data_IF_187478218490
#
_entry.id   IF_187478218490
#
_cell.length_a   1.000
_cell.length_b   1.000
_cell.length_c   1.000
_cell.angle_alpha   90.00
_cell.angle_beta   90.00
_cell.angle_gamma   90.00
#
_symmetry.space_group_name_H-M   'P 1'
#
loop_
_entity.id
_entity.type
_entity.pdbx_description
1 polymer ?
#
# COMPACT_ATOMS: atom_id res chain seq x y z
N UNK A 1 2.49 -7.43 -15.34
CA UNK A 1 4.16 -7.20 -14.10
C UNK A 1 4.16 -6.11 -13.99
N UNK A 2 4.12 -5.37 -12.86
CA UNK A 2 5.13 -4.36 -12.33
C UNK A 2 6.19 -4.61 -11.40
N UNK A 3 6.29 -3.60 -11.73
CA UNK A 3 8.33 -3.65 -11.78
C UNK A 3 8.43 -2.18 -11.78
N UNK A 4 9.83 -1.98 -11.06
CA UNK A 4 10.68 -0.95 -11.17
C UNK A 4 12.08 -1.07 -11.16
N UNK A 5 12.91 -0.54 -12.20
CA UNK A 5 14.29 -0.99 -12.45
C UNK A 5 14.64 0.16 -11.74
N UNK A 6 15.37 -0.03 -10.55
CA UNK A 6 16.15 0.84 -9.83
C UNK A 6 17.64 0.78 -10.26
N UNK A 7 17.75 2.64 -10.47
CA UNK A 7 19.63 2.83 -10.31
C UNK A 7 19.67 3.79 -9.13
N UNK A 8 20.76 2.87 -8.44
CA UNK A 8 20.86 3.17 -7.07
C UNK A 8 22.01 4.80 -7.09
N UNK A 9 22.49 4.88 -8.34
CA UNK A 9 23.41 5.52 -8.04
C UNK A 9 23.04 6.82 -9.15
N UNK A 10 22.23 6.98 -9.73
CA UNK A 10 21.42 7.98 -10.64
C UNK A 10 20.72 9.34 -9.05
N UNK A 11 21.08 10.09 -9.42
CA UNK A 11 20.87 11.42 -8.66
C UNK A 11 19.90 12.58 -9.07
N UNK A 12 19.06 13.41 -8.19
CA UNK A 12 18.53 14.12 -8.59
C UNK A 12 18.08 15.06 -7.43
N UNK A 13 17.80 16.75 -7.74
CA UNK A 13 17.48 17.38 -6.64
C UNK A 13 15.82 17.46 -7.12
N UNK A 14 14.90 17.17 -5.97
CA UNK A 14 13.57 17.46 -6.38
C UNK A 14 13.21 19.12 -6.45
N UNK A 15 12.36 19.49 -7.42
CA UNK A 15 12.38 20.63 -7.99
C UNK A 15 10.50 20.60 -8.32
N UNK A 16 9.71 21.49 -7.72
CA UNK A 16 8.93 22.26 -8.97
C UNK A 16 8.81 21.96 -10.30
N UNK A 17 10.22 22.77 -10.88
CA UNK A 17 10.05 22.69 -12.24
C UNK A 17 10.10 21.72 -13.12
N UNK A 18 10.54 20.53 -12.47
CA UNK A 18 10.61 18.87 -13.34
C UNK A 18 9.80 18.27 -12.80
N UNK A 19 8.85 18.29 -12.05
CA UNK A 19 7.73 17.50 -11.53
C UNK A 19 6.81 17.20 -12.52
N UNK A 20 6.14 15.96 -12.54
CA UNK A 20 5.10 15.32 -13.29
C UNK A 20 3.55 16.11 -12.55
N UNK A 21 3.67 16.59 -11.23
CA UNK A 21 2.29 16.63 -10.19
C UNK A 21 1.88 18.10 -11.34
N UNK A 22 0.61 18.55 -11.42
CA UNK A 22 0.08 19.78 -12.12
C UNK A 22 0.14 21.10 -11.25
N UNK A 23 0.59 20.60 -9.77
CA UNK A 23 0.43 22.03 -8.82
C UNK A 23 1.97 22.71 -9.16
N UNK A 24 1.85 23.92 -8.71
CA UNK A 24 3.27 24.92 -9.07
C UNK A 24 4.37 24.71 -8.37
N UNK A 25 3.92 24.09 -6.83
CA UNK A 25 5.29 23.93 -5.54
C UNK A 25 5.38 21.76 -5.35
N UNK A 26 6.81 22.09 -4.38
CA UNK A 26 6.83 20.73 -4.55
C UNK A 26 7.35 20.60 -2.58
N UNK A 27 6.81 20.00 -1.74
CA UNK A 27 7.06 19.94 -0.64
C UNK A 27 8.58 19.76 -0.01
N UNK A 28 8.89 18.75 -0.98
CA UNK A 28 10.58 17.99 -1.51
C UNK A 28 11.26 19.10 -2.31
N UNK A 29 10.85 20.34 -2.38
CA UNK A 29 11.90 21.10 -2.79
C UNK A 29 13.25 21.52 -2.68
N UNK A 30 14.27 21.30 -3.76
CA UNK A 30 15.61 21.35 -3.03
C UNK A 30 16.35 20.36 -2.12
N UNK A 31 15.90 18.90 -2.23
CA UNK A 31 15.62 17.50 -1.75
C UNK A 31 17.17 17.16 -2.84
N UNK A 32 17.92 16.68 -2.23
CA UNK A 32 18.94 15.72 -3.47
C UNK A 32 18.65 14.78 -2.44
N UNK A 33 17.86 14.09 -4.06
CA UNK A 33 18.06 12.24 -3.31
C UNK A 33 19.12 11.31 -4.55
N UNK A 34 19.55 10.09 -4.11
CA UNK A 34 20.07 9.33 -4.69
C UNK A 34 19.18 8.05 -4.92
N UNK A 35 19.05 7.26 -5.82
CA UNK A 35 18.56 5.93 -6.41
C UNK A 35 17.29 6.82 -7.24
N UNK A 36 17.36 6.33 -8.23
CA UNK A 36 16.05 6.55 -9.16
C UNK A 36 15.85 5.61 -9.93
N UNK A 37 14.01 5.84 -10.22
CA UNK A 37 14.02 4.93 -11.64
C UNK A 37 13.97 4.80 -13.29
N UNK A 38 15.43 3.78 -12.98
CA UNK A 38 15.42 4.04 -14.74
C UNK A 38 14.68 3.30 -15.78
N UNK A 39 13.52 2.18 -15.12
CA UNK A 39 12.28 2.06 -15.95
C UNK A 39 11.30 1.79 -14.82
N UNK A 40 10.21 2.23 -15.12
CA UNK A 40 9.21 1.80 -14.22
C UNK A 40 7.94 1.10 -15.00
N UNK A 41 7.56 -0.33 -15.45
CA UNK A 41 6.69 -0.88 -16.08
C UNK A 41 5.34 -1.51 -15.23
N UNK A 42 4.40 -1.46 -15.37
CA UNK A 42 2.92 -1.18 -15.37
C UNK A 42 2.23 -2.41 -16.30
N UNK A 43 1.91 -3.29 -15.63
CA UNK A 43 1.35 -4.65 -17.02
C UNK A 43 2.45 -4.55 -17.83
N UNK A 44 3.47 -4.73 -17.48
CA UNK A 44 4.23 -5.19 -18.92
C UNK A 44 4.81 -4.32 -19.67
N UNK A 45 3.89 -2.94 -19.75
CA UNK A 45 4.52 -1.76 -20.51
C UNK A 45 5.47 -0.85 -19.45
N UNK A 46 6.31 -0.61 -20.12
CA UNK A 46 7.66 0.48 -19.56
C UNK A 46 6.29 1.67 -19.87
N UNK A 47 6.55 2.28 -18.66
CA UNK A 47 5.59 4.10 -18.64
C UNK A 47 6.80 5.12 -18.09
N UNK A 48 7.53 4.53 -17.50
CA UNK A 48 8.74 5.54 -17.63
C UNK A 48 9.83 4.53 -18.30
N UNK A 49 10.88 6.08 -18.85
CA UNK A 49 12.26 5.32 -19.78
C UNK A 49 12.98 6.31 -19.10
N UNK A 50 14.24 6.47 -18.28
CA UNK A 50 15.04 6.88 -17.90
C UNK A 50 15.04 8.44 -17.42
N UNK A 51 13.75 8.91 -17.11
CA UNK A 51 12.73 9.98 -16.74
C UNK A 51 12.28 10.43 -17.73
N UNK A 52 11.92 10.08 -18.97
CA UNK A 52 10.90 10.36 -20.06
C UNK A 52 9.56 9.58 -19.71
N UNK A 53 8.61 9.93 -19.57
CA UNK A 53 7.20 9.25 -19.33
C UNK A 53 6.31 8.95 -20.41
N UNK A 54 6.35 7.83 -20.72
CA UNK A 54 5.95 7.25 -21.64
C UNK A 54 3.96 6.59 -21.37
N UNK A 55 3.25 7.51 -20.63
CA UNK A 55 2.30 6.57 -20.02
C UNK A 55 1.14 6.60 -21.40
N UNK A 56 0.31 5.75 -21.08
CA UNK A 56 -1.34 5.69 -21.42
C UNK A 56 -2.63 5.84 -20.91
N UNK A 57 -3.34 7.23 -21.20
CA UNK A 57 -4.43 7.08 -20.45
C UNK A 57 -5.02 6.07 -20.39
N UNK A 58 -5.88 5.72 -19.60
CA UNK A 58 -6.45 4.19 -19.45
C UNK A 58 -6.00 3.02 -19.52
N UNK A 59 -4.91 2.84 -19.33
CA UNK A 59 -3.83 1.59 -19.02
C UNK A 59 -3.89 1.09 -17.99
N UNK A 60 -4.64 1.75 -16.89
CA UNK A 60 -4.84 1.58 -15.47
C UNK A 60 -5.85 0.51 -15.43
N UNK A 61 -6.45 -0.50 -14.53
CA UNK A 61 -7.36 -1.27 -14.67
C UNK A 61 -7.42 -1.17 -13.10
N UNK A 62 -8.96 -1.79 -12.78
CA UNK A 62 -9.37 -1.26 -11.36
C UNK A 62 -8.95 -2.81 -10.56
N UNK A 63 -7.79 -3.07 -9.77
CA UNK A 63 -8.02 -4.20 -8.58
C UNK A 63 -8.66 -4.37 -7.66
N UNK A 64 -9.34 -5.46 -8.06
CA UNK A 64 -10.39 -6.00 -7.03
C UNK A 64 -10.31 -6.61 -5.91
N UNK A 65 -10.65 -6.72 -4.31
CA UNK A 65 -10.19 -7.02 -3.24
C UNK A 65 -10.47 -7.73 -2.77
N UNK A 66 -10.39 -9.26 -2.30
CA UNK A 66 -11.22 -9.73 -1.67
C UNK A 66 -11.14 -9.89 0.15
N UNK A 67 -12.38 -9.76 0.60
CA UNK A 67 -12.39 -9.53 2.32
C UNK A 67 -11.74 -10.79 3.25
N UNK A 68 -11.28 -10.44 4.22
CA UNK A 68 -11.12 -11.66 5.22
C UNK A 68 -9.40 -11.94 5.09
N UNK A 69 -8.56 -10.65 4.53
CA UNK A 69 -7.36 -11.32 4.62
C UNK A 69 -6.44 -11.64 5.92
N UNK A 70 -5.53 -12.23 5.82
CA UNK A 70 -4.21 -13.73 6.38
C UNK A 70 -4.43 -12.91 7.85
N UNK A 71 -4.72 -11.19 7.91
CA UNK A 71 -4.57 -10.69 9.62
C UNK A 71 -5.45 -10.60 10.41
N UNK A 72 -6.89 -10.82 9.83
CA UNK A 72 -7.99 -11.04 9.45
C UNK A 72 -8.42 -12.28 10.46
N UNK A 73 -7.92 -13.48 9.33
CA UNK A 73 -8.00 -14.17 10.02
C UNK A 73 -7.45 -15.37 10.92
N UNK A 74 -6.46 -14.48 11.19
CA UNK A 74 -5.27 -14.47 12.15
C UNK A 74 -6.06 -13.95 14.26
N UNK A 75 -6.77 -12.62 13.14
CA UNK A 75 -7.49 -12.20 14.39
C UNK A 75 -8.70 -12.87 15.12
N UNK A 76 -9.55 -13.39 13.94
CA UNK A 76 -10.86 -14.19 14.38
C UNK A 76 -10.39 -15.59 14.87
N UNK A 77 -9.29 -16.07 14.85
CA UNK A 77 -8.98 -17.17 15.14
C UNK A 77 -8.36 -17.04 16.96
N UNK A 78 -7.38 -16.04 17.25
CA UNK A 78 -7.24 -15.66 18.19
C UNK A 78 -8.55 -15.63 19.08
N UNK A 79 -9.28 -14.24 18.89
CA UNK A 79 -10.64 -14.14 19.32
C UNK A 79 -11.30 -15.01 20.00
N UNK A 80 -11.42 -16.35 19.35
CA UNK A 80 -12.21 -17.56 19.41
C UNK A 80 -11.67 -18.64 20.40
N UNK A 81 -10.08 -18.25 20.32
CA UNK A 81 -9.19 -18.97 21.37
C UNK A 81 -9.30 -18.67 22.53
N UNK A 82 -9.30 -16.97 23.07
CA UNK A 82 -9.40 -16.28 24.12
C UNK A 82 -10.55 -15.50 24.61
N UNK A 83 -12.10 -16.30 24.04
CA UNK A 83 -13.10 -16.18 23.70
C UNK A 83 -13.82 -16.44 25.58
N UNK A 84 -13.81 -15.57 26.58
CA UNK A 84 -14.11 -16.12 27.28
C UNK A 84 -15.70 -16.90 27.71
N UNK A 85 -14.76 -17.85 28.82
CA UNK A 85 -16.18 -19.40 28.88
C UNK A 85 -17.06 -18.96 30.09
N UNK A 86 -18.10 -19.57 30.41
CA UNK A 86 -19.04 -18.80 31.19
C UNK A 86 -19.01 -20.44 32.07
N UNK A 87 -18.89 -20.02 33.51
CA UNK A 87 -18.62 -21.31 34.38
C UNK A 87 -20.24 -21.96 34.95
N UNK A 88 -19.79 -22.96 34.52
CA UNK A 88 -21.19 -24.30 34.47
C UNK A 88 -21.29 -23.88 36.20
N UNK A 89 -22.92 -23.98 36.16
CA UNK A 89 -23.01 -24.40 37.63
C UNK A 89 -24.73 -25.15 37.84
N UNK A 90 -24.90 -25.81 38.64
CA UNK A 90 -25.74 -26.78 39.20
C UNK A 90 -26.74 -25.69 40.13
N UNK A 91 -27.71 -25.87 40.43
CA UNK A 91 -28.40 -25.05 41.64
C UNK A 91 -28.35 -23.61 41.76
N UNK A 92 -28.66 -23.00 40.69
CA UNK A 92 -28.77 -21.62 40.86
C UNK A 92 -29.84 -21.04 41.84
N UNK A 93 -29.75 -20.70 43.00
CA UNK A 93 -30.67 -20.14 43.83
C UNK A 93 -31.82 -19.51 43.06
N UNK A 94 -33.18 -19.23 43.93
CA UNK A 94 -34.00 -18.57 43.46
C UNK A 94 -33.70 -17.24 43.87
N UNK A 95 -34.24 -16.50 43.35
CA UNK A 95 -33.83 -15.19 42.84
C UNK A 95 -35.29 -14.04 43.69
N UNK A 96 -35.18 -12.89 44.44
CA UNK A 96 -36.17 -12.25 44.44
C UNK A 96 -37.53 -13.09 45.29
N UNK A 97 -38.27 -11.92 46.31
CA UNK A 97 -39.49 -12.72 46.69
C UNK A 97 -40.57 -12.76 45.95
#
# INVERSE_FOLDING_TARGET
ADIVVWDPEREKTISAKSQQSAIDYNVFEGKKVKGLPRFTLTRGQVAVNDGKVETREGHGEFVARKAGNPVNRALSSWKELTAPRPVSRTGIPASGV
#
